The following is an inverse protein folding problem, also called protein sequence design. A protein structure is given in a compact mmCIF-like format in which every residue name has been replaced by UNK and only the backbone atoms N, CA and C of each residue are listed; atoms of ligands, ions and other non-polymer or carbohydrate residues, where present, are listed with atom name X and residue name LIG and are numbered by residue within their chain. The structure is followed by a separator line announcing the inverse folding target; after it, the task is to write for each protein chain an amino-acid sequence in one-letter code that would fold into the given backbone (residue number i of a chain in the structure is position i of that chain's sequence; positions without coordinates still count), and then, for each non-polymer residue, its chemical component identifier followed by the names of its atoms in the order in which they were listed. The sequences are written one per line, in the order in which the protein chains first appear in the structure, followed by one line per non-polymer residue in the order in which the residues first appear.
data_IF_804497490104
#
_entry.id   IF_804497490104
#
_cell.length_a   1.000
_cell.length_b   1.000
_cell.length_c   1.000
_cell.angle_alpha   90.00
_cell.angle_beta   90.00
_cell.angle_gamma   90.00
#
_symmetry.space_group_name_H-M   'P 1'
#
loop_
_entity.id
_entity.type
_entity.pdbx_description
1 polymer ?
#
# COMPACT_ATOMS: atom_id res chain seq x y z
N UNK A 1 -17.19 51.24 -11.80
CA UNK A 1 -16.07 50.60 -11.87
C UNK A 1 -15.69 50.46 -13.74
N UNK A 2 -14.34 50.99 -14.05
CA UNK A 2 -14.16 50.91 -15.49
C UNK A 2 -14.21 49.46 -15.80
N UNK A 3 -15.05 48.80 -16.67
CA UNK A 3 -14.95 47.08 -17.57
C UNK A 3 -13.68 46.61 -17.52
N UNK A 4 -12.98 47.70 -18.12
CA UNK A 4 -11.38 47.47 -18.36
C UNK A 4 -10.36 46.98 -17.10
N UNK A 5 -11.30 47.61 -15.85
CA UNK A 5 -10.63 48.04 -14.78
C UNK A 5 -10.40 46.71 -13.82
N UNK A 6 -12.18 45.93 -14.12
CA UNK A 6 -12.74 44.94 -13.49
C UNK A 6 -12.25 43.70 -14.16
N UNK A 7 -12.47 43.64 -15.49
CA UNK A 7 -11.71 42.36 -15.93
C UNK A 7 -9.95 42.61 -15.75
N UNK A 8 -9.07 43.24 -15.65
CA UNK A 8 -7.87 42.93 -15.23
C UNK A 8 -7.89 42.88 -13.67
N UNK A 9 -8.41 43.19 -12.84
CA UNK A 9 -8.58 42.95 -11.13
C UNK A 9 -9.16 41.33 -11.28
N UNK A 10 -10.02 40.87 -12.08
CA UNK A 10 -10.37 39.43 -12.01
C UNK A 10 -9.59 38.82 -12.82
N UNK A 11 -8.56 39.27 -13.89
CA UNK A 11 -7.83 38.76 -14.30
C UNK A 11 -6.30 38.21 -13.60
N UNK A 12 -6.11 39.41 -12.87
CA UNK A 12 -4.92 38.96 -11.66
C UNK A 12 -5.16 38.36 -10.60
N UNK A 13 -6.23 38.43 -9.90
CA UNK A 13 -6.76 37.56 -8.73
C UNK A 13 -6.97 35.89 -9.36
N UNK A 14 -7.52 35.88 -10.49
CA UNK A 14 -6.97 34.14 -11.10
C UNK A 14 -5.91 33.93 -11.66
N UNK A 15 -5.04 34.83 -11.87
CA UNK A 15 -3.47 33.92 -12.32
C UNK A 15 -3.03 33.74 -10.66
N UNK A 16 -3.41 35.20 -9.47
CA UNK A 16 -2.68 34.54 -7.97
C UNK A 16 -3.52 33.18 -7.52
N UNK A 17 -5.06 32.74 -7.75
CA UNK A 17 -5.42 31.72 -7.53
C UNK A 17 -5.24 30.32 -8.06
N UNK A 18 -4.28 30.46 -9.17
CA UNK A 18 -3.67 29.49 -10.47
C UNK A 18 -2.28 29.26 -9.51
N UNK A 19 -1.77 30.09 -9.10
CA UNK A 19 -0.55 30.18 -8.75
C UNK A 19 -0.23 29.87 -7.04
N UNK A 20 -1.31 29.98 -6.28
CA UNK A 20 -1.78 29.51 -5.26
C UNK A 20 -1.73 28.15 -5.07
N UNK A 21 -2.52 27.59 -5.97
CA UNK A 21 -2.63 26.10 -6.01
C UNK A 21 -1.74 25.50 -7.13
N UNK A 22 -0.75 26.14 -7.48
CA UNK A 22 0.33 25.41 -7.83
C UNK A 22 1.15 25.17 -7.05
N UNK A 23 1.57 26.06 -6.08
CA UNK A 23 2.19 26.08 -4.48
C UNK A 23 1.91 24.65 -3.66
N UNK A 24 0.29 24.36 -3.38
CA UNK A 24 0.20 23.29 -2.76
C UNK A 24 0.57 22.31 -3.51
N UNK A 25 0.15 22.07 -4.54
CA UNK A 25 0.07 20.81 -5.25
C UNK A 25 1.61 20.44 -5.10
N UNK A 26 2.60 21.45 -5.34
CA UNK A 26 3.78 20.82 -5.45
C UNK A 26 4.55 20.62 -4.42
N UNK A 27 4.01 21.08 -3.21
CA UNK A 27 4.41 20.22 -1.72
C UNK A 27 4.27 19.17 -1.30
N UNK A 28 2.83 18.71 -2.08
CA UNK A 28 2.32 17.42 -1.64
C UNK A 28 3.25 15.85 -1.57
N UNK A 29 3.15 15.24 -0.68
CA UNK A 29 3.67 14.53 -0.44
C UNK A 29 3.55 12.40 -0.78
N UNK A 30 3.51 12.09 -1.93
CA UNK A 30 2.84 10.96 -2.69
C UNK A 30 2.86 10.13 -1.83
N UNK A 31 2.93 9.62 -0.36
CA UNK A 31 2.78 8.71 0.88
C UNK A 31 1.52 9.27 0.94
N UNK A 32 1.12 10.77 1.33
CA UNK A 32 0.03 11.31 2.54
C UNK A 32 -1.06 11.53 1.11
N UNK A 33 -0.76 11.44 -0.53
CA UNK A 33 -1.76 11.69 -1.57
C UNK A 33 -2.55 10.29 -1.68
N UNK A 34 -3.55 10.16 -1.10
CA UNK A 34 -4.07 9.33 -0.14
C UNK A 34 -5.61 9.30 -0.96
N UNK A 35 -5.64 7.85 -1.56
CA UNK A 35 -7.26 8.28 -2.58
C UNK A 35 -8.43 7.96 -1.38
N UNK A 36 -7.98 7.07 -0.05
CA UNK A 36 -8.90 7.02 1.44
C UNK A 36 -7.82 6.31 1.66
N UNK A 37 -8.28 7.12 3.37
CA UNK A 37 -7.91 6.88 4.66
C UNK A 37 -9.19 5.56 5.50
N UNK A 38 -9.06 4.49 6.00
CA UNK A 38 -9.98 3.97 6.74
C UNK A 38 -9.25 3.53 7.93
N UNK A 39 -9.65 4.35 9.48
CA UNK A 39 -9.19 3.87 10.91
C UNK A 39 -10.40 2.51 11.25
N UNK A 40 -9.55 1.96 11.77
CA UNK A 40 -9.90 0.84 12.59
C UNK A 40 -9.98 0.36 13.94
N UNK A 41 -10.74 0.05 14.53
CA UNK A 41 -10.64 -0.09 15.97
C UNK A 41 -10.18 -1.74 16.40
N UNK A 42 -8.94 -1.61 16.62
CA UNK A 42 -7.70 -2.64 16.86
C UNK A 42 -7.03 -2.19 15.92
N UNK A 43 -5.21 -3.04 15.94
CA UNK A 43 -4.21 -3.25 15.21
C UNK A 43 -4.70 -4.43 14.23
N UNK A 44 -4.36 -3.52 12.91
CA UNK A 44 -3.96 -4.26 11.71
C UNK A 44 -2.88 -5.42 11.52
N UNK A 45 -3.49 -6.24 11.22
CA UNK A 45 -2.45 -7.54 11.61
C UNK A 45 -1.90 -7.84 9.84
N UNK A 46 -2.63 -7.59 8.81
CA UNK A 46 -2.98 -7.88 7.43
C UNK A 46 -3.41 -7.11 6.42
N UNK A 47 -3.11 -6.48 5.49
CA UNK A 47 -3.59 -6.23 4.18
C UNK A 47 -3.39 -6.54 2.59
N UNK A 48 -3.89 -7.24 2.30
CA UNK A 48 -3.91 -7.44 0.76
C UNK A 48 -5.07 -7.52 -0.38
N UNK A 49 -4.86 -7.23 -1.16
CA UNK A 49 -6.00 -7.72 -3.00
C UNK A 49 -6.34 -8.62 -2.43
N UNK A 50 -7.80 -9.05 -2.59
CA UNK A 50 -8.65 -10.04 -2.80
C UNK A 50 -8.56 -10.62 -4.42
N UNK A 51 -8.89 -8.64 -5.02
CA UNK A 51 -9.17 -8.77 -6.37
C UNK A 51 -8.67 -7.10 -7.22
N UNK A 52 -8.37 -6.81 -8.18
CA UNK A 52 -8.77 -5.27 -8.44
C UNK A 52 -9.21 -4.44 -7.85
N UNK A 53 -10.47 -4.70 -6.96
CA UNK A 53 -12.10 -4.23 -6.91
C UNK A 53 -12.03 -4.01 -5.00
N UNK A 54 -11.31 -5.07 -4.20
CA UNK A 54 -11.61 -5.33 -3.32
C UNK A 54 -10.56 -5.59 -2.07
N UNK A 55 -10.68 -5.59 -1.41
CA UNK A 55 -9.24 -5.65 -0.12
C UNK A 55 -9.64 -6.66 1.10
N UNK A 56 -8.88 -7.14 1.50
CA UNK A 56 -9.05 -8.16 2.99
C UNK A 56 -7.99 -7.02 3.87
N UNK A 57 -9.04 -7.11 4.87
CA UNK A 57 -7.79 -6.19 5.94
C UNK A 57 -8.32 -7.32 7.03
N UNK A 58 -7.13 -7.62 7.90
CA UNK A 58 -7.03 -8.65 8.75
C UNK A 58 -6.66 -7.73 9.91
N UNK A 59 -7.60 -7.55 11.12
CA UNK A 59 -7.60 -6.67 12.58
C UNK A 59 -7.73 -7.17 13.78
N UNK A 60 -6.86 -7.56 14.82
CA UNK A 60 -6.56 -8.43 16.15
C UNK A 60 -7.29 -7.02 16.88
N UNK A 61 -7.21 -7.40 18.13
CA UNK A 61 -7.07 -6.81 19.30
C UNK A 61 -5.60 -6.69 19.74
N UNK A 62 -5.38 -5.40 20.21
CA UNK A 62 -4.03 -4.66 20.55
C UNK A 62 -3.60 -5.75 22.14
N UNK A 63 -2.30 -6.25 22.13
CA UNK A 63 -1.94 -7.11 23.51
C UNK A 63 -2.06 -6.53 24.61
N UNK A 64 -2.96 -6.79 25.56
CA UNK A 64 -3.08 -6.70 26.84
C UNK A 64 -3.15 -5.76 27.60
N UNK A 65 -4.00 -5.15 28.45
CA UNK A 65 -3.84 -3.77 29.04
C UNK A 65 -3.50 -4.14 30.20
N UNK A 66 -2.65 -2.67 30.00
CA UNK A 66 -1.90 -3.00 31.71
C UNK A 66 -3.10 -2.34 32.82
N UNK A 67 -4.27 -2.37 33.10
CA UNK A 67 -5.44 -2.54 34.40
C UNK A 67 -6.84 -3.46 33.60
N UNK A 68 -7.07 -4.56 34.14
CA UNK A 68 -8.29 -5.01 33.96
C UNK A 68 -9.22 -4.63 34.90
N UNK A 69 -9.48 -4.04 35.41
CA UNK A 69 -10.68 -3.45 35.82
C UNK A 69 -11.03 -2.29 34.71
N UNK A 70 -12.35 -3.22 33.79
CA UNK A 70 -13.10 -2.57 32.65
C UNK A 70 -12.82 -2.95 31.24
N UNK A 71 -11.69 -4.06 31.37
CA UNK A 71 -11.40 -4.62 29.90
C UNK A 71 -12.41 -5.38 29.17
N UNK A 72 -12.97 -5.01 28.51
CA UNK A 72 -13.52 -5.84 27.46
C UNK A 72 -12.73 -6.51 26.27
N UNK A 73 -12.68 -7.88 26.29
CA UNK A 73 -11.51 -8.56 25.22
C UNK A 73 -13.02 -8.55 23.74
N UNK A 74 -12.31 -7.76 22.92
CA UNK A 74 -13.52 -7.50 21.34
C UNK A 74 -12.53 -8.69 20.30
N UNK A 75 -13.33 -9.42 20.10
CA UNK A 75 -13.05 -9.94 19.02
C UNK A 75 -11.93 -9.40 17.69
N UNK A 76 -10.94 -10.08 17.03
CA UNK A 76 -10.39 -10.09 15.94
C UNK A 76 -11.03 -9.69 14.49
N UNK A 77 -11.66 -9.50 13.69
CA UNK A 77 -12.01 -8.80 12.23
C UNK A 77 -11.68 -9.31 11.07
N UNK A 78 -12.18 -9.91 10.43
CA UNK A 78 -11.66 -9.39 8.44
C UNK A 78 -13.14 -8.59 8.07
N UNK A 79 -12.33 -7.66 7.39
CA UNK A 79 -12.99 -6.18 6.76
C UNK A 79 -12.78 -6.93 5.30
N UNK A 80 -13.62 -7.18 4.37
CA UNK A 80 -13.82 -7.07 3.34
C UNK A 80 -13.95 -5.46 2.55
N UNK A 81 -13.53 -4.67 2.51
CA UNK A 81 -13.46 -3.20 2.13
C UNK A 81 -13.05 -3.28 0.61
N UNK A 82 -14.07 -2.51 -0.22
CA UNK A 82 -14.07 -1.85 -2.04
C UNK A 82 -12.96 -0.96 -2.00
N UNK A 83 -12.88 -0.58 -3.42
CA UNK A 83 -11.52 0.66 -3.18
C UNK A 83 -12.38 2.07 -2.95
N UNK A 84 -13.57 2.38 -2.83
CA UNK A 84 -14.38 3.18 -2.12
C UNK A 84 -13.91 3.35 -0.45
N UNK A 85 -13.30 2.36 0.13
CA UNK A 85 -13.11 2.78 1.65
C UNK A 85 -14.60 1.98 2.29
N UNK A 86 -15.46 1.58 1.95
CA UNK A 86 -16.61 0.85 2.21
C UNK A 86 -16.56 -0.73 3.01
N UNK A 87 -16.44 -0.85 3.88
CA UNK A 87 -16.72 -2.30 4.36
C UNK A 87 -18.00 -3.11 4.07
N UNK A 88 -18.05 -3.85 2.89
CA UNK A 88 -19.03 -4.72 2.25
C UNK A 88 -19.04 -6.18 3.43
N UNK A 89 -18.37 -6.04 4.90
CA UNK A 89 -17.91 -7.36 5.47
C UNK A 89 -17.26 -7.24 6.19
N UNK A 90 -17.60 -7.66 7.89
CA UNK A 90 -17.35 -7.97 8.69
C UNK A 90 -17.07 -9.60 9.44
N UNK A 91 -16.63 -10.60 9.26
CA UNK A 91 -16.39 -11.52 9.89
C UNK A 91 -15.35 -11.62 11.26
N UNK A 92 -16.06 -11.82 12.55
CA UNK A 92 -15.53 -11.76 13.75
C UNK A 92 -14.36 -13.40 13.91
N UNK A 93 -13.28 -12.70 13.95
CA UNK A 93 -12.56 -13.74 14.37
C UNK A 93 -11.93 -13.96 16.29
N UNK A 94 -11.52 -14.60 16.33
CA UNK A 94 -10.81 -14.64 18.10
C UNK A 94 -10.25 -13.28 18.21
N UNK A 95 -9.46 -13.14 19.38
CA UNK A 95 -8.98 -11.73 19.94
C UNK A 95 -7.55 -11.51 19.50
N UNK A 96 -6.75 -12.40 19.85
CA UNK A 96 -5.33 -12.45 19.27
C UNK A 96 -5.00 -13.39 18.21
N UNK A 97 -4.66 -13.16 17.24
CA UNK A 97 -3.94 -13.46 15.69
C UNK A 97 -2.37 -13.34 15.77
N UNK A 98 -1.94 -14.85 15.46
CA UNK A 98 0.24 -14.87 15.71
C UNK A 98 0.14 -14.50 14.25
N UNK A 99 -0.91 -14.81 13.16
CA UNK A 99 -0.08 -14.77 11.68
C UNK A 99 -1.20 -15.25 10.76
N UNK A 100 -1.14 -14.54 9.53
CA UNK A 100 -2.45 -14.41 8.90
C UNK A 100 -1.69 -14.41 7.64
N UNK A 101 -2.02 -15.36 6.58
CA UNK A 101 -2.18 -14.71 4.93
C UNK A 101 -3.56 -14.71 4.39
N UNK A 102 -3.09 -14.50 3.01
CA UNK A 102 -4.11 -14.26 2.40
C UNK A 102 -3.90 -14.33 0.97
N UNK A 103 -4.56 -15.02 0.38
CA UNK A 103 -4.50 -15.54 -1.53
C UNK A 103 -5.70 -15.40 -2.12
N UNK A 104 -5.80 -15.19 -3.33
CA UNK A 104 -7.04 -14.97 -3.90
C UNK A 104 -8.33 -15.42 -2.97
N UNK A 105 -8.81 -16.48 -3.37
CA UNK A 105 -10.29 -16.63 -2.60
C UNK A 105 -10.22 -17.21 -1.20
N UNK A 106 -8.68 -17.22 -0.43
CA UNK A 106 -8.73 -17.95 0.80
C UNK A 106 -7.63 -17.03 1.83
N UNK A 107 -8.14 -17.22 2.99
CA UNK A 107 -7.64 -16.27 4.35
C UNK A 107 -7.32 -17.09 5.13
N UNK A 108 -6.23 -17.45 5.66
CA UNK A 108 -5.73 -18.37 6.76
C UNK A 108 -5.50 -17.64 7.92
N UNK A 109 -5.86 -17.62 9.19
CA UNK A 109 -5.88 -17.39 9.74
C UNK A 109 -4.80 -18.41 11.19
N UNK A 110 -3.95 -18.17 11.87
CA UNK A 110 -3.28 -18.69 12.83
C UNK A 110 -3.79 -17.65 13.98
N UNK A 111 -4.20 -18.27 15.41
CA UNK A 111 -4.04 -17.58 16.58
C UNK A 111 -4.50 -18.22 17.58
N UNK A 112 -5.24 -17.58 18.77
CA UNK A 112 -5.35 -18.05 20.12
C UNK A 112 -6.86 -17.40 20.67
N UNK A 113 -7.11 -17.31 21.89
CA UNK A 113 -7.88 -17.02 22.55
C UNK A 113 -7.71 -16.69 24.07
N UNK A 114 -8.16 -15.58 24.37
CA UNK A 114 -7.45 -15.38 25.65
C UNK A 114 -8.68 -15.55 26.86
N UNK A 115 -8.79 -16.15 27.84
CA UNK A 115 -9.94 -16.23 29.30
C UNK A 115 -9.40 -15.07 29.89
N UNK A 116 -10.64 -14.40 30.35
CA UNK A 116 -10.03 -13.57 31.37
C UNK A 116 -9.66 -14.24 32.64
N UNK A 117 -8.82 -13.66 33.51
CA UNK A 117 -9.17 -13.98 34.83
C UNK A 117 -10.15 -14.60 35.43
N UNK A 118 -10.10 -15.87 36.01
CA UNK A 118 -11.00 -15.93 37.39
C UNK A 118 -10.56 -14.62 38.67
N UNK A 119 -11.87 -14.05 39.19
CA UNK A 119 -12.00 -12.96 40.23
C UNK A 119 -10.70 -12.88 41.33
N UNK A 120 -10.12 -14.14 41.51
CA UNK A 120 -8.95 -15.02 42.63
C UNK A 120 -8.00 -15.09 41.96
N UNK A 121 -7.43 -15.05 40.56
CA UNK A 121 -6.33 -15.79 39.71
C UNK A 121 -5.81 -14.68 39.13
N UNK A 122 -4.62 -14.55 39.46
CA UNK A 122 -3.42 -13.68 38.64
C UNK A 122 -3.26 -13.97 37.35
N UNK A 123 -3.63 -14.99 36.67
CA UNK A 123 -3.51 -16.39 35.89
C UNK A 123 -4.13 -15.87 34.87
N UNK A 124 -3.78 -15.73 33.38
CA UNK A 124 -4.51 -15.59 32.39
C UNK A 124 -4.25 -16.97 31.28
N UNK A 125 -5.76 -17.37 31.37
CA UNK A 125 -5.77 -18.83 30.63
C UNK A 125 -5.48 -18.52 29.22
N UNK A 126 -4.83 -19.48 28.59
CA UNK A 126 -5.13 -19.20 27.12
C UNK A 126 -5.76 -20.43 26.60
N UNK A 127 -7.00 -19.75 25.69
CA UNK A 127 -7.63 -21.12 24.84
C UNK A 127 -6.40 -21.99 23.60
N UNK A 128 -7.08 -22.74 23.30
CA UNK A 128 -6.44 -23.73 22.21
C UNK A 128 -6.05 -22.88 21.24
N UNK A 129 -4.79 -22.96 20.85
CA UNK A 129 -4.49 -22.20 19.39
C UNK A 129 -5.07 -22.99 18.36
N UNK A 130 -5.42 -22.49 17.26
CA UNK A 130 -6.11 -22.97 16.38
C UNK A 130 -5.24 -22.10 14.79
N UNK A 131 -5.72 -22.81 14.06
CA UNK A 131 -5.56 -22.67 12.29
C UNK A 131 -7.05 -23.21 11.93
N UNK A 132 -7.54 -21.37 11.18
CA UNK A 132 -8.98 -21.81 10.18
C UNK A 132 -8.49 -21.11 9.46
N UNK A 133 -9.30 -22.13 8.10
CA UNK A 133 -9.20 -21.53 6.89
C UNK A 133 -10.61 -20.58 6.51
N UNK A 134 -10.35 -19.21 5.83
CA UNK A 134 -11.83 -18.50 5.54
C UNK A 134 -11.73 -18.92 4.12
N UNK A 135 -12.76 -18.74 3.58
CA UNK A 135 -12.83 -18.05 2.26
C UNK A 135 -12.98 -16.53 3.03
N UNK A 136 -12.50 -15.66 1.37
CA UNK A 136 -12.64 -14.28 1.29
C UNK A 136 -13.97 -13.52 1.22
N UNK A 137 -15.22 -14.60 0.94
CA UNK A 137 -16.74 -14.37 1.61
C UNK A 137 -16.89 -14.43 2.27
N UNK A 138 -16.11 -14.86 3.53
CA UNK A 138 -16.11 -14.91 4.76
C UNK A 138 -17.23 -16.21 5.26
N UNK A 139 -17.17 -17.34 4.63
CA UNK A 139 -17.37 -18.42 5.49
C UNK A 139 -16.11 -19.31 5.66
N UNK A 140 -16.02 -19.75 7.09
CA UNK A 140 -15.13 -20.69 7.78
C UNK A 140 -14.86 -21.76 6.97
N UNK A 141 -13.86 -22.63 6.32
CA UNK A 141 -13.90 -23.57 5.29
C UNK A 141 -13.81 -24.93 6.24
N UNK A 142 -12.88 -24.55 7.60
CA UNK A 142 -12.55 -25.68 8.28
C UNK A 142 -11.49 -25.14 9.51
N UNK A 143 -11.34 -25.84 10.30
CA UNK A 143 -10.80 -25.14 11.66
C UNK A 143 -10.08 -26.13 12.56
N UNK A 144 -8.49 -25.95 12.85
CA UNK A 144 -8.22 -27.20 13.59
C UNK A 144 -7.08 -26.70 14.79
N UNK A 145 -7.42 -27.58 16.37
CA UNK A 145 -6.34 -27.09 17.67
C UNK A 145 -4.80 -27.06 16.75
N UNK A 146 -3.93 -26.01 16.38
CA UNK A 146 -2.45 -26.24 16.54
C UNK A 146 -2.21 -25.38 16.91
N UNK A 147 -0.95 -24.27 17.53
CA UNK A 147 0.02 -23.38 17.65
C UNK A 147 0.53 -23.19 16.60
N UNK A 148 -0.51 -22.22 15.57
CA UNK A 148 0.80 -22.05 14.46
C UNK A 148 1.91 -20.66 14.87
N UNK A 149 2.77 -20.65 14.28
CA UNK A 149 3.83 -19.56 14.25
C UNK A 149 3.89 -18.75 12.53
N UNK A 150 3.67 -19.50 11.87
CA UNK A 150 3.80 -18.90 10.64
C UNK A 150 2.74 -19.40 9.51
N UNK A 151 1.67 -18.94 9.07
CA UNK A 151 0.79 -19.49 8.06
C UNK A 151 1.35 -19.05 6.32
N UNK A 152 0.55 -19.56 5.61
CA UNK A 152 0.98 -19.25 4.25
C UNK A 152 -0.29 -20.00 3.50
N UNK A 153 -1.06 -19.25 2.11
CA UNK A 153 -1.60 -20.49 1.39
C UNK A 153 -1.73 -19.40 -0.13
N UNK A 154 -1.74 -20.26 -0.95
CA UNK A 154 -1.88 -19.87 -2.08
C UNK A 154 -2.53 -20.91 -3.18
N UNK A 155 -3.52 -21.23 -4.13
CA UNK A 155 -3.75 -21.54 -4.90
C UNK A 155 -4.98 -23.02 -3.90
N UNK A 156 -4.53 -24.36 -3.99
CA UNK A 156 -5.31 -25.29 -2.65
C UNK A 156 -4.17 -25.83 -1.76
N UNK A 157 -3.44 -25.28 -1.64
CA UNK A 157 -2.04 -25.63 -0.74
C UNK A 157 -1.98 -24.11 0.16
N UNK A 158 -2.50 -24.63 1.90
CA UNK A 158 -1.82 -24.13 2.74
C UNK A 158 -1.06 -24.95 3.88
N UNK A 159 0.15 -23.89 4.47
CA UNK A 159 1.57 -24.31 4.79
C UNK A 159 1.17 -24.11 6.18
N UNK A 160 1.48 -24.12 7.32
CA UNK A 160 1.39 -23.90 8.60
C UNK A 160 2.49 -24.65 9.20
N UNK A 161 3.64 -23.84 9.45
CA UNK A 161 4.45 -24.11 11.07
C UNK A 161 4.25 -23.78 12.20
N UNK A 162 3.76 -25.01 13.00
CA UNK A 162 3.41 -24.55 14.18
C UNK A 162 4.08 -25.24 15.38
N UNK A 163 4.26 -25.37 16.65
CA UNK A 163 5.21 -25.76 17.82
C UNK A 163 4.36 -26.87 17.88
N UNK A 164 5.27 -27.91 18.16
CA UNK A 164 5.04 -29.70 18.39
C UNK A 164 5.08 -29.21 20.17
N UNK A 165 3.87 -30.43 20.22
CA UNK A 165 3.24 -30.63 21.82
C UNK A 165 4.78 -31.17 22.71
N UNK A 166 5.21 -31.66 21.94
CA UNK A 166 6.90 -32.02 22.99
C UNK A 166 8.30 -31.21 23.04
N UNK A 167 7.62 -30.15 22.47
CA UNK A 167 8.40 -28.82 23.05
C UNK A 167 10.35 -29.18 21.84
N UNK A 168 9.42 -30.17 20.72
CA UNK A 168 10.61 -30.12 20.07
C UNK A 168 10.59 -28.74 18.83
N UNK A 169 11.96 -28.97 17.95
CA UNK A 169 11.40 -27.80 16.83
C UNK A 169 9.92 -27.82 16.40
N UNK A 170 10.33 -26.59 16.01
CA UNK A 170 8.56 -26.46 15.13
C UNK A 170 8.32 -27.42 13.45
N UNK A 171 7.05 -27.95 13.66
CA UNK A 171 6.98 -28.82 12.53
C UNK A 171 5.96 -27.90 11.52
N UNK A 172 6.39 -28.34 9.93
CA UNK A 172 5.26 -27.66 9.32
C UNK A 172 4.56 -28.63 8.45
N UNK A 173 3.43 -28.41 8.55
CA UNK A 173 2.02 -29.09 8.26
C UNK A 173 1.79 -28.20 6.70
N UNK A 174 1.77 -29.52 5.64
CA UNK A 174 1.34 -28.85 4.62
C UNK A 174 -0.34 -29.92 4.41
N UNK A 175 -1.44 -28.99 4.09
CA UNK A 175 -3.31 -29.13 3.41
C UNK A 175 -3.10 -28.77 2.66
N UNK A 176 -4.37 -29.54 2.24
CA UNK A 176 -4.85 -28.68 0.74
C UNK A 176 -6.24 -27.87 1.58
N UNK A 177 -6.91 -27.69 0.51
CA UNK A 177 -7.72 -26.41 0.94
C UNK A 177 -9.23 -27.11 1.61
N UNK A 178 -9.41 -28.69 1.43
CA UNK A 178 -10.35 -29.00 1.84
C UNK A 178 -9.98 -29.71 3.52
N UNK A 179 -8.49 -28.95 3.77
CA UNK A 179 -7.75 -29.02 5.30
C UNK A 179 -7.09 -30.26 5.07
N UNK A 180 -7.30 -31.40 4.16
CA UNK A 180 -6.85 -32.34 4.52
C UNK A 180 -5.02 -32.65 4.45
N UNK A 181 -4.51 -33.31 5.46
CA UNK A 181 -3.12 -33.47 5.66
C UNK A 181 -2.47 -33.83 4.70
N UNK A 182 -1.30 -33.46 3.71
CA UNK A 182 -0.52 -34.18 2.64
C UNK A 182 0.81 -34.52 2.88
N UNK A 183 1.57 -33.75 3.96
CA UNK A 183 2.86 -34.12 4.09
C UNK A 183 3.18 -33.54 5.37
N UNK A 184 4.21 -33.63 6.14
CA UNK A 184 4.83 -32.70 7.33
C UNK A 184 6.47 -32.79 7.17
N UNK A 185 7.11 -31.68 7.77
CA UNK A 185 8.30 -31.44 7.44
C UNK A 185 8.69 -30.88 9.32
N UNK A 186 10.64 -30.40 8.77
CA UNK A 186 10.60 -29.31 10.03
C UNK A 186 11.02 -28.09 9.73
N UNK A 187 10.45 -26.68 10.07
CA UNK A 187 10.66 -25.43 9.59
C UNK A 187 10.03 -24.30 10.36
N UNK A 188 10.79 -23.41 10.74
CA UNK A 188 10.23 -22.01 11.52
C UNK A 188 9.59 -21.09 10.20
N UNK A 189 10.22 -20.72 9.06
CA UNK A 189 9.48 -19.71 7.79
C UNK A 189 8.90 -20.69 7.00
N UNK A 190 7.85 -20.45 6.45
CA UNK A 190 6.90 -20.99 5.38
C UNK A 190 6.48 -20.08 4.24
N UNK A 191 6.02 -19.85 3.30
CA UNK A 191 5.82 -19.49 2.19
C UNK A 191 5.47 -20.39 0.61
N UNK A 192 4.31 -20.39 0.25
CA UNK A 192 3.91 -21.22 -0.93
C UNK A 192 3.25 -19.77 -1.79
N UNK A 193 3.10 -20.69 -3.05
CA UNK A 193 2.69 -19.49 -4.14
C UNK A 193 2.08 -21.17 -4.89
N UNK A 194 1.17 -22.04 -4.09
CA UNK A 194 0.55 -23.30 -4.72
C UNK A 194 1.28 -24.04 -5.84
N UNK A 195 2.22 -23.86 -6.21
CA UNK A 195 3.11 -25.11 -6.97
C UNK A 195 4.01 -25.40 -6.27
N UNK A 196 4.98 -24.89 -5.51
CA UNK A 196 6.23 -24.84 -4.60
C UNK A 196 5.88 -24.54 -3.16
N UNK A 197 6.43 -24.82 -2.42
CA UNK A 197 6.58 -24.92 -0.88
C UNK A 197 7.81 -24.38 -0.33
N UNK A 198 7.86 -23.27 0.05
CA UNK A 198 9.91 -22.82 1.00
C UNK A 198 9.52 -23.21 2.28
N UNK A 199 10.51 -24.05 2.49
CA UNK A 199 10.60 -24.05 4.09
C UNK A 199 12.21 -23.43 4.51
N UNK A 200 12.02 -22.64 5.59
CA UNK A 200 13.42 -21.92 6.18
C UNK A 200 13.69 -22.79 7.42
N UNK A 201 14.59 -23.27 7.27
CA UNK A 201 14.69 -23.70 9.23
C UNK A 201 16.74 -23.45 9.38
N UNK A 202 16.53 -22.45 9.98
CA UNK A 202 17.80 -21.79 10.78
C UNK A 202 18.62 -20.67 9.67
N UNK A 203 19.08 -21.06 8.89
CA UNK A 203 20.03 -20.56 7.71
C UNK A 203 19.86 -21.24 6.24
N UNK A 204 19.47 -22.30 6.91
CA UNK A 204 18.99 -23.21 4.97
C UNK A 204 17.24 -23.53 4.65
N UNK A 205 17.31 -23.13 3.51
CA UNK A 205 16.22 -23.03 2.71
C UNK A 205 16.05 -23.96 2.09
N UNK A 206 15.11 -24.66 2.19
CA UNK A 206 14.51 -26.07 1.31
C UNK A 206 13.11 -25.37 0.60
N UNK A 207 13.31 -26.04 -0.25
CA UNK A 207 12.02 -25.99 -2.01
C UNK A 207 11.28 -26.97 -2.12
N UNK A 208 10.12 -27.14 -1.91
CA UNK A 208 9.84 -28.45 -2.01
C UNK A 208 8.58 -28.51 -3.55
N UNK A 209 7.89 -29.54 -3.72
CA UNK A 209 6.98 -29.53 -5.23
C UNK A 209 5.80 -29.56 -3.63
N UNK A 210 4.47 -28.83 -4.01
CA UNK A 210 3.28 -29.08 -3.68
C UNK A 210 3.39 -30.87 -2.89
N UNK A 211 3.32 -31.93 -3.72
CA UNK A 211 3.20 -33.38 -3.40
C UNK A 211 4.65 -33.73 -2.01
N UNK A 212 5.49 -32.65 -1.51
CA UNK A 212 6.55 -32.82 -1.09
C UNK A 212 7.59 -33.55 -1.35
N UNK A 213 7.99 -33.40 -2.67
CA UNK A 213 9.24 -33.48 -3.47
C UNK A 213 10.76 -32.68 -3.05
N UNK A 214 11.35 -32.94 -2.45
CA UNK A 214 12.71 -31.63 -2.34
C UNK A 214 13.18 -31.44 -3.93
N UNK A 215 13.19 -29.93 -4.20
CA UNK A 215 13.38 -29.91 -5.69
C UNK A 215 14.72 -28.78 -5.54
N UNK A 216 14.76 -28.22 -4.20
CA UNK A 216 16.39 -27.44 -4.26
C UNK A 216 16.31 -26.73 -2.49
N UNK A 217 17.50 -26.94 -2.61
CA UNK A 217 18.03 -26.14 -1.26
C UNK A 217 18.81 -24.87 -1.25
N UNK A 218 19.05 -23.93 -0.43
CA UNK A 218 19.35 -22.57 -0.49
C UNK A 218 20.19 -22.66 0.89
N UNK A 219 21.69 -22.72 0.89
CA UNK A 219 22.60 -22.19 1.87
C UNK A 219 22.77 -20.93 2.13
N UNK A 220 22.34 -19.80 3.04
CA UNK A 220 22.53 -18.76 3.00
C UNK A 220 23.84 -18.58 4.14
N UNK A 221 24.75 -17.91 3.76
CA UNK A 221 26.46 -18.37 4.43
C UNK A 221 26.39 -17.16 5.91
N UNK A 222 25.65 -16.78 6.12
CA UNK A 222 25.80 -15.70 7.22
C UNK A 222 24.71 -15.16 7.70
N UNK A 223 23.10 -15.21 7.63
CA UNK A 223 22.18 -14.21 8.38
C UNK A 223 20.99 -15.15 8.31
N UNK A 224 20.14 -14.84 9.56
CA UNK A 224 19.29 -15.66 10.10
C UNK A 224 18.18 -15.26 8.69
N UNK A 225 17.28 -16.26 8.84
CA UNK A 225 16.02 -16.29 7.64
C UNK A 225 14.76 -15.46 8.25
N UNK A 226 14.68 -14.09 8.10
CA UNK A 226 13.36 -13.47 8.46
C UNK A 226 12.23 -14.06 7.98
N UNK A 227 11.85 -14.11 6.77
CA UNK A 227 10.84 -14.20 6.15
C UNK A 227 11.52 -15.13 4.35
N UNK A 228 10.91 -16.11 3.63
CA UNK A 228 10.70 -16.26 2.30
C UNK A 228 9.11 -15.85 1.83
N UNK A 229 9.73 -15.21 0.34
CA UNK A 229 8.34 -15.16 -0.64
C UNK A 229 8.79 -15.69 -1.65
N UNK A 230 7.98 -16.10 -2.03
CA UNK A 230 7.75 -17.23 -3.57
C UNK A 230 6.74 -16.45 -4.65
N UNK A 231 7.10 -15.96 -5.22
CA UNK A 231 6.31 -15.10 -6.74
C UNK A 231 5.53 -16.23 -7.20
N UNK A 232 4.29 -15.59 -8.31
CA UNK A 232 3.86 -16.86 -9.05
C UNK A 232 4.89 -17.51 -10.11
N UNK A 233 5.87 -16.38 -10.72
CA UNK A 233 6.83 -17.21 -11.32
C UNK A 233 7.98 -17.78 -11.17
N UNK A 234 8.37 -18.16 -9.88
CA UNK A 234 8.50 -19.27 -8.39
C UNK A 234 9.90 -18.20 -8.57
N UNK A 235 10.26 -17.21 -8.80
CA UNK A 235 11.51 -16.42 -8.13
C UNK A 235 11.62 -16.43 -6.63
N UNK A 236 12.34 -16.32 -6.04
CA UNK A 236 12.58 -16.89 -4.51
C UNK A 236 12.99 -15.53 -3.94
N UNK A 237 12.34 -14.78 -3.06
CA UNK A 237 12.98 -14.08 -2.39
C UNK A 237 12.44 -14.17 -0.52
N UNK A 238 14.09 -13.84 0.04
CA UNK A 238 14.03 -13.69 0.96
C UNK A 238 15.14 -12.53 1.94
N UNK A 239 14.39 -12.39 2.72
CA UNK A 239 14.67 -11.29 4.01
C UNK A 239 15.56 -11.62 5.06
N UNK A 240 16.24 -11.19 5.35
CA UNK A 240 17.16 -11.89 6.52
C UNK A 240 17.54 -10.48 7.67
N UNK A 241 17.49 -10.73 8.74
CA UNK A 241 17.39 -9.86 10.23
C UNK A 241 18.62 -9.46 10.66
N UNK A 242 18.74 -8.68 11.66
CA UNK A 242 20.11 -8.10 12.29
C UNK A 242 20.75 -9.33 13.17
N UNK A 243 21.77 -9.90 13.18
CA UNK A 243 22.36 -10.33 14.00
C UNK A 243 23.92 -9.78 14.35
N UNK A 244 23.70 -8.74 15.51
CA UNK A 244 24.16 -7.87 15.76
C UNK A 244 24.50 -6.43 15.78
N UNK A 245 25.17 -5.23 16.09
CA UNK A 245 25.22 -3.95 16.17
C UNK A 245 25.60 -3.33 14.75
N UNK A 246 25.87 -4.32 13.84
CA UNK A 246 26.46 -4.05 13.04
C UNK A 246 25.84 -4.45 11.61
N UNK A 247 25.19 -5.05 11.50
CA UNK A 247 24.61 -5.85 10.09
C UNK A 247 23.46 -5.06 9.80
N UNK A 248 23.05 -5.06 8.43
CA UNK A 248 21.75 -4.59 7.89
C UNK A 248 20.74 -5.40 7.76
N UNK A 249 19.33 -5.34 7.62
CA UNK A 249 18.46 -6.46 7.00
C UNK A 249 19.17 -6.32 5.54
N UNK A 250 18.57 -7.60 4.87
CA UNK A 250 19.15 -8.11 3.37
C UNK A 250 17.84 -8.56 2.75
N UNK A 251 17.55 -7.94 1.69
CA UNK A 251 16.68 -8.75 0.34
C UNK A 251 17.56 -9.31 -0.25
N UNK A 252 17.50 -10.56 -0.48
CA UNK A 252 18.22 -11.56 -1.81
C UNK A 252 16.90 -11.93 -2.47
N UNK A 253 17.16 -11.89 -3.64
CA UNK A 253 16.20 -12.35 -5.03
C UNK A 253 16.86 -13.19 -5.49
N UNK A 254 16.51 -14.38 -5.81
CA UNK A 254 16.98 -15.71 -6.39
C UNK A 254 16.37 -16.20 -7.48
N UNK A 255 16.42 -16.40 -8.77
CA UNK A 255 15.35 -17.44 -9.70
C UNK A 255 14.91 -18.55 -9.16
N UNK A 256 14.35 -19.74 -10.29
CA UNK A 256 13.42 -20.31 -9.67
C UNK A 256 14.64 -21.59 -9.72
N UNK A 257 15.21 -21.33 -10.40
CA UNK A 257 16.57 -22.11 -10.46
C UNK A 257 17.55 -22.10 -9.08
N UNK A 258 17.97 -21.19 -8.06
CA UNK A 258 18.10 -21.02 -6.95
C UNK A 258 18.97 -20.17 -7.31
N UNK A 259 19.50 -19.35 -8.29
CA UNK A 259 20.63 -18.69 -8.63
C UNK A 259 20.31 -17.21 -8.24
N UNK A 260 21.10 -16.13 -7.00
CA UNK A 260 20.97 -15.63 -6.54
C UNK A 260 21.56 -14.46 -8.09
N UNK A 261 20.25 -13.47 -8.02
CA UNK A 261 19.81 -12.38 -8.96
C UNK A 261 20.73 -11.13 -8.71
N UNK A 262 20.19 -10.93 -7.00
CA UNK A 262 20.69 -10.14 -6.64
C UNK A 262 20.28 -9.91 -4.90
N UNK A 263 21.15 -9.16 -4.24
CA UNK A 263 21.48 -8.57 -3.11
C UNK A 263 21.27 -7.40 -2.59
N UNK A 264 20.25 -6.55 -1.88
CA UNK A 264 20.95 -5.41 -1.44
C UNK A 264 20.35 -5.02 0.32
N UNK A 265 21.19 -4.51 0.87
CA UNK A 265 20.75 -4.01 2.53
C UNK A 265 20.62 -2.95 2.60
N UNK A 266 19.73 -2.81 3.37
CA UNK A 266 18.73 -1.58 4.16
C UNK A 266 19.33 -0.88 5.51
N UNK A 267 18.92 0.21 5.73
CA UNK A 267 19.36 0.91 6.65
C UNK A 267 18.25 0.95 8.00
N UNK A 268 17.43 0.46 7.62
CA UNK A 268 15.54 0.33 8.85
C UNK A 268 16.63 -0.32 9.64
N UNK A 269 15.42 -1.01 10.96
CA UNK A 269 15.77 -2.15 11.50
C UNK A 269 15.46 -3.09 11.00
N UNK A 270 14.23 -3.01 10.41
CA UNK A 270 13.68 -4.13 9.91
C UNK A 270 13.18 -3.74 8.38
N UNK A 271 13.12 -4.84 7.66
CA UNK A 271 12.47 -4.02 6.41
C UNK A 271 11.08 -5.00 5.93
N UNK A 272 10.68 -4.80 5.57
CA UNK A 272 9.01 -4.99 5.21
C UNK A 272 9.25 -5.33 3.38
N UNK A 273 8.31 -6.45 2.63
CA UNK A 273 8.20 -6.19 1.21
C UNK A 273 6.92 -6.81 0.68
N UNK A 274 6.60 -5.99 -0.10
CA UNK A 274 5.73 -6.88 -0.78
C UNK A 274 5.72 -6.92 -2.59
N UNK A 275 5.49 -8.29 -3.23
CA UNK A 275 5.64 -8.44 -4.95
C UNK A 275 4.53 -7.77 -5.42
N UNK A 276 4.36 -7.50 -6.77
CA UNK A 276 3.55 -7.72 -7.60
C UNK A 276 3.20 -8.97 -8.08
N UNK A 277 1.79 -9.17 -8.23
CA UNK A 277 1.87 -10.67 -8.76
C UNK A 277 2.61 -11.69 -9.70
N UNK A 278 2.99 -10.75 -10.93
CA UNK A 278 3.90 -11.18 -11.78
C UNK A 278 4.92 -11.00 -11.71
N UNK A 279 5.85 -10.53 -10.42
CA UNK A 279 6.76 -10.86 -9.88
C UNK A 279 7.83 -9.47 -10.37
N UNK A 280 7.02 -8.62 -11.29
CA UNK A 280 7.99 -7.27 -12.26
C UNK A 280 8.03 -6.05 -11.02
N UNK A 281 7.26 -5.71 -9.94
CA UNK A 281 8.11 -4.70 -8.99
C UNK A 281 7.71 -5.57 -7.77
N UNK A 282 9.08 -4.74 -7.00
CA UNK A 282 9.48 -5.57 -5.56
C UNK A 282 9.55 -4.22 -4.77
N UNK A 283 8.53 -3.81 -3.54
CA UNK A 283 8.22 -2.34 -2.68
C UNK A 283 8.87 -3.25 -1.43
N UNK A 284 9.97 -2.48 -1.18
CA UNK A 284 10.64 -2.32 0.74
C UNK A 284 10.53 -1.23 1.71
N UNK A 285 9.81 -1.45 2.42
CA UNK A 285 10.00 -0.43 3.20
C UNK A 285 11.21 -0.47 4.16
N UNK A 286 11.90 -0.04 4.75
CA UNK A 286 12.91 -0.34 5.64
C UNK A 286 12.83 1.57 6.37
N UNK A 287 11.95 2.28 6.48
CA UNK A 287 11.73 3.88 7.02
C UNK A 287 11.92 4.54 5.57
N UNK A 288 11.94 4.04 4.63
CA UNK A 288 11.31 4.92 3.36
C UNK A 288 10.83 3.78 2.28
N UNK A 289 9.90 3.97 1.93
CA UNK A 289 8.97 3.29 0.64
C UNK A 289 10.43 3.23 -0.39
N UNK A 290 10.58 2.49 -1.26
CA UNK A 290 11.06 1.92 -2.27
C UNK A 290 10.70 1.23 -3.33
N UNK A 291 10.63 1.12 -4.44
CA UNK A 291 10.42 0.53 -5.32
C UNK A 291 11.03 0.09 -6.06
N UNK A 292 11.46 -1.68 -6.51
CA UNK A 292 12.31 -2.24 -7.51
C UNK A 292 11.84 -2.27 -8.58
N UNK A 293 12.47 -2.60 -9.56
CA UNK A 293 12.17 -3.54 -10.82
C UNK A 293 12.56 -5.10 -10.40
N UNK A 294 12.18 -6.17 -10.85
CA UNK A 294 12.44 -7.40 -10.42
C UNK A 294 14.20 -8.07 -11.09
N UNK A 295 14.90 -7.15 -11.18
CA UNK A 295 16.71 -7.12 -11.80
C UNK A 295 17.07 -6.15 -10.65
N UNK A 296 16.51 -5.60 -9.32
CA UNK A 296 17.04 -4.75 -8.24
C UNK A 296 17.38 -2.96 -8.72
N UNK A 297 17.01 -2.83 -10.02
CA UNK A 297 16.75 -1.15 -10.62
C UNK A 297 15.87 -0.55 -9.72
N UNK A 298 16.30 0.54 -8.78
CA UNK A 298 15.54 1.35 -7.79
C UNK A 298 14.83 2.03 -9.00
N UNK A 299 13.89 1.84 -9.42
CA UNK A 299 12.28 2.45 -9.96
C UNK A 299 11.96 4.17 -8.82
N UNK A 300 11.78 3.62 -7.96
CA UNK A 300 10.86 4.85 -7.15
C UNK A 300 11.63 5.06 -5.76
N UNK A 301 11.70 6.16 -5.03
CA UNK A 301 11.93 5.96 -3.62
C UNK A 301 11.19 7.17 -2.93
N UNK A 302 10.34 7.04 -1.71
CA UNK A 302 10.05 8.29 -0.85
C UNK A 302 11.20 9.13 -0.59
N UNK A 303 10.43 10.64 -1.35
CA UNK A 303 11.65 11.80 -1.14
C UNK A 303 11.43 12.48 0.02
N UNK A 304 10.37 12.26 0.95
CA UNK A 304 10.30 12.98 2.45
C UNK A 304 10.52 12.24 3.58
N UNK A 305 10.90 12.24 4.59
CA UNK A 305 11.75 11.37 5.66
C UNK A 305 9.94 11.33 6.51
N UNK A 306 9.16 10.26 6.39
CA UNK A 306 7.98 9.82 6.55
C UNK A 306 8.13 9.62 8.14
N UNK A 307 7.78 9.90 8.89
CA UNK A 307 7.75 9.18 10.06
C UNK A 307 6.60 8.14 10.23
N UNK A 308 6.01 7.56 8.97
CA UNK A 308 5.63 6.41 9.42
C UNK A 308 5.97 5.19 9.41
N UNK A 309 5.24 4.60 10.27
CA UNK A 309 5.69 2.59 10.78
C UNK A 309 4.64 2.05 9.98
N UNK A 310 5.01 1.82 9.04
CA UNK A 310 4.47 0.59 8.31
C UNK A 310 4.11 -0.62 8.72
N UNK A 311 3.19 -1.37 8.96
CA UNK A 311 2.90 -2.79 9.89
C UNK A 311 2.86 -3.70 8.66
N UNK A 312 1.93 -3.59 7.51
CA UNK A 312 1.78 -4.20 6.37
C UNK A 312 1.83 -3.12 5.11
N UNK A 313 1.52 -4.30 4.00
CA UNK A 313 1.43 -3.36 2.60
C UNK A 313 1.03 -4.36 1.61
N UNK A 314 0.51 -4.13 0.55
CA UNK A 314 0.50 -4.81 -0.86
C UNK A 314 0.08 -4.04 -1.80
N UNK A 315 0.68 -4.76 -3.02
CA UNK A 315 0.41 -4.27 -4.23
C UNK A 315 -0.81 -4.72 -4.63
N UNK A 316 -2.28 -4.08 -5.87
CA UNK A 316 -3.00 -4.69 -6.04
C UNK A 316 -2.59 -5.67 -7.49
N UNK A 317 -3.18 -6.95 -7.58
CA UNK A 317 -2.46 -7.35 -9.04
C UNK A 317 -1.61 -7.08 -10.13
N UNK A 318 -2.81 -5.92 -10.10
CA UNK A 318 -2.12 -5.44 -11.93
C UNK A 318 -0.77 -4.37 -11.18
N UNK A 319 -0.85 -4.33 -9.85
CA UNK A 319 0.66 -3.56 -9.07
C UNK A 319 0.41 -1.47 -9.76
N UNK A 320 -1.07 -1.46 -9.71
CA UNK A 320 -1.35 0.03 -9.87
C UNK A 320 -1.83 0.99 -9.03
N UNK A 321 -2.09 -0.20 -7.67
CA UNK A 321 -2.29 0.66 -6.50
C UNK A 321 -1.78 -0.03 -4.97
N UNK A 322 -0.96 0.88 -4.22
CA UNK A 322 -0.54 0.31 -3.17
C UNK A 322 -1.75 0.69 -2.07
N UNK A 323 -1.67 -0.57 -1.39
CA UNK A 323 -2.43 -0.62 -0.31
C UNK A 323 -1.66 -0.54 1.21
N UNK A 324 -1.49 -0.10 1.98
CA UNK A 324 -0.86 -0.24 3.22
C UNK A 324 -1.73 0.36 4.78
N UNK A 325 -1.00 -0.20 5.90
CA UNK A 325 -1.58 0.17 7.08
C UNK A 325 -0.51 0.16 7.90
N UNK A 326 -0.72 1.75 8.90
CA UNK A 326 0.00 1.34 10.26
C UNK A 326 -1.00 0.67 11.41
N UNK A 327 -0.81 0.99 12.50
CA UNK A 327 -1.20 0.32 13.92
C UNK A 327 -2.97 0.32 13.41
N UNK A 328 -3.38 1.17 13.16
CA UNK A 328 -5.06 1.43 12.75
C UNK A 328 -5.38 2.00 12.34
N UNK A 329 -4.70 2.51 11.17
CA UNK A 329 -4.89 3.39 9.74
C UNK A 329 -4.75 2.50 8.72
N UNK A 330 -5.78 2.27 7.67
CA UNK A 330 -5.61 1.36 6.67
C UNK A 330 -4.98 3.08 5.65
N UNK A 331 -4.66 2.82 4.20
CA UNK A 331 -4.66 3.75 3.01
C UNK A 331 -4.35 2.77 1.81
N UNK A 332 -5.20 3.80 1.02
CA UNK A 332 -4.85 3.26 -0.14
C UNK A 332 -4.36 4.48 -1.06
N UNK A 333 -3.22 4.01 -1.88
CA UNK A 333 -2.56 5.17 -3.30
C UNK A 333 -2.10 4.59 -4.39
N UNK A 334 -2.35 5.53 -5.06
CA UNK A 334 -1.95 4.68 -6.43
C UNK A 334 -0.76 4.92 -6.28
N UNK A 335 -0.06 3.85 -6.91
CA UNK A 335 1.38 3.10 -7.07
C UNK A 335 1.88 4.70 -7.77
N UNK A 336 2.99 5.09 -6.62
CA UNK A 336 3.81 6.46 -7.43
C UNK A 336 4.62 6.40 -8.64
N UNK A 337 4.84 4.84 -9.47
CA UNK A 337 5.41 4.88 -10.73
C UNK A 337 4.16 5.04 -11.72
N UNK A 338 2.68 5.06 -11.29
CA UNK A 338 1.76 5.41 -12.08
C UNK A 338 0.72 6.88 -11.88
N UNK A 339 1.50 7.41 -11.29
CA UNK A 339 1.06 8.82 -10.97
C UNK A 339 2.46 10.03 -10.91
N UNK A 340 2.82 10.07 -11.93
CA UNK A 340 3.96 11.02 -12.19
C UNK A 340 3.25 12.54 -12.00
N UNK A 341 1.71 12.69 -12.13
CA UNK A 341 1.75 14.71 -11.80
C UNK A 341 1.19 14.24 -9.81
N UNK A 342 1.13 13.28 -9.37
CA UNK A 342 0.86 13.15 -7.97
C UNK A 342 -0.74 13.71 -7.53
N UNK A 343 -1.57 13.74 -8.77
CA UNK A 343 -2.81 14.38 -8.73
C UNK A 343 -4.02 13.07 -8.20
N UNK A 344 -3.50 11.51 -7.90
CA UNK A 344 -3.81 10.41 -7.66
C UNK A 344 -5.08 10.04 -8.56
N UNK A 345 -4.23 9.91 -10.10
CA UNK A 345 -5.05 9.51 -11.13
C UNK A 345 -4.01 8.57 -11.47
N UNK A 346 -4.24 7.80 -12.20
CA UNK A 346 -3.25 6.89 -12.87
C UNK A 346 -3.21 7.92 -14.47
N UNK A 347 -1.74 7.78 -14.43
CA UNK A 347 -1.01 8.47 -16.18
C UNK A 347 -0.79 7.79 -16.89
N UNK A 348 -0.81 6.42 -16.52
CA UNK A 348 -0.09 5.76 -17.50
C UNK A 348 -0.50 5.25 -19.13
N UNK A 349 -1.61 6.12 -19.47
CA UNK A 349 -2.02 6.04 -20.91
C UNK A 349 -1.39 7.83 -21.35
N UNK A 350 -1.17 8.71 -20.41
CA UNK A 350 -1.43 10.12 -20.53
C UNK A 350 -0.09 10.50 -21.45
N UNK A 351 -0.55 11.21 -22.44
CA UNK A 351 0.38 11.80 -23.69
C UNK A 351 1.46 12.69 -23.18
N UNK A 352 0.73 13.60 -21.89
CA UNK A 352 1.53 14.74 -21.30
C UNK A 352 1.16 14.44 -19.79
N UNK A 353 1.51 13.88 -18.92
CA UNK A 353 1.19 13.60 -17.24
C UNK A 353 0.98 15.27 -16.57
N UNK A 354 -0.19 15.55 -16.69
CA UNK A 354 -0.32 17.34 -16.08
C UNK A 354 -1.41 17.00 -14.79
N UNK A 355 -0.71 17.31 -13.99
CA UNK A 355 -2.27 17.22 -12.29
C UNK A 355 -3.33 18.31 -13.09
N UNK A 356 -4.83 17.16 -13.40
CA UNK A 356 -5.76 17.80 -13.95
C UNK A 356 -5.95 19.18 -13.47
N UNK A 357 -6.77 19.11 -12.08
CA UNK A 357 -6.95 20.28 -11.40
C UNK A 357 -6.09 21.34 -12.02
N UNK A 358 -4.33 21.40 -12.39
CA UNK A 358 -3.60 22.56 -12.36
C UNK A 358 -3.99 23.06 -13.83
N UNK A 359 -3.99 21.93 -14.69
CA UNK A 359 -4.16 21.99 -16.30
C UNK A 359 -5.32 22.80 -16.14
N UNK A 360 -6.33 22.69 -15.98
CA UNK A 360 -8.28 23.16 -16.12
C UNK A 360 -7.52 24.99 -16.13
N UNK A 361 -6.74 24.86 -14.64
CA UNK A 361 -6.42 26.58 -13.87
C UNK A 361 -6.06 27.09 -14.69
N UNK A 362 -4.61 26.79 -15.01
CA UNK A 362 -3.73 27.50 -16.34
C UNK A 362 -4.73 27.36 -17.77
N UNK A 363 -5.13 26.60 -18.33
CA UNK A 363 -6.09 26.87 -19.36
C UNK A 363 -7.12 28.02 -19.27
N UNK A 364 -8.05 27.84 -18.06
CA UNK A 364 -8.96 28.95 -18.15
C UNK A 364 -8.20 30.17 -17.64
N UNK A 365 -7.14 30.51 -17.13
CA UNK A 365 -6.06 31.90 -16.89
C UNK A 365 -5.36 32.32 -18.23
N UNK A 366 -5.30 31.42 -19.13
CA UNK A 366 -4.76 31.57 -20.54
C UNK A 366 -6.08 32.00 -21.06
N UNK A 367 -7.56 31.50 -21.02
CA UNK A 367 -8.87 32.16 -22.11
C UNK A 367 -8.76 33.27 -21.35
N UNK A 368 -8.74 33.70 -20.20
CA UNK A 368 -9.13 34.41 -19.64
C UNK A 368 -8.63 35.86 -19.59
N UNK A 369 -7.26 35.26 -20.01
CA UNK A 369 -5.97 36.47 -20.37
C UNK A 369 -6.39 37.03 -21.75
N UNK A 370 -6.60 36.02 -22.13
CA UNK A 370 -6.77 36.37 -24.20
C UNK A 370 -8.28 37.83 -24.04
N UNK A 371 -9.49 37.06 -23.47
CA UNK A 371 -10.82 37.73 -23.12
C UNK A 371 -10.06 39.06 -22.53
N UNK A 372 -9.33 39.85 -21.55
CA UNK A 372 -9.26 40.78 -21.03
C UNK A 372 -8.06 41.47 -22.22
N UNK A 373 -7.62 40.68 -22.74
CA UNK A 373 -6.65 41.44 -23.76
C UNK A 373 -7.33 42.20 -24.97
N UNK A 374 -8.42 41.33 -25.07
CA UNK A 374 -9.75 41.90 -26.03
C UNK A 374 -10.78 42.79 -25.87
N UNK A 375 -10.61 43.02 -24.21
CA UNK A 375 -11.71 43.97 -23.64
C UNK A 375 -10.64 45.23 -24.10
N UNK A 376 -9.63 44.81 -23.31
CA UNK A 376 -8.63 45.92 -23.54
C UNK A 376 -8.28 46.81 -24.71
N UNK A 377 -8.31 45.78 -25.84
CA UNK A 377 -8.17 46.34 -26.89
C UNK A 377 -9.71 47.14 -27.71
N UNK A 378 -10.44 46.74 -27.19
CA UNK A 378 -12.23 47.57 -27.76
C UNK A 378 -12.21 48.59 -26.96
N UNK A 379 -12.14 48.42 -25.60
CA UNK A 379 -12.46 49.84 -25.06
C UNK A 379 -10.97 51.05 -25.61
N UNK A 380 -9.90 50.51 -25.72
CA UNK A 380 -9.35 51.79 -26.40
C UNK A 380 -9.30 52.71 -27.68
N UNK A 381 -10.05 50.95 -28.76
CA UNK A 381 -10.61 51.90 -30.18
C UNK A 381 -11.38 52.76 -29.53
N UNK A 382 -12.61 52.07 -28.70
CA UNK A 382 -14.06 53.31 -28.27
C UNK A 382 -13.45 54.83 -27.71
N UNK A 383 -12.21 54.56 -27.31
CA UNK A 383 -11.47 55.55 -26.69
C UNK A 383 -11.11 56.35 -27.67
N UNK A 384 -9.88 55.83 -28.69
CA UNK A 384 -9.65 56.60 -29.91
C UNK A 384 -10.70 56.78 -30.76
N UNK A 385 -11.85 56.02 -30.81
CA UNK A 385 -12.75 57.03 -31.71
C UNK A 385 -14.07 58.18 -31.46
N UNK A 386 -13.88 58.29 -29.67
CA UNK A 386 -14.12 59.28 -29.05
C UNK A 386 -13.40 60.45 -29.26
N UNK A 387 -12.01 60.40 -29.17
CA UNK A 387 -11.27 61.59 -29.28
C UNK A 387 -11.40 62.12 -30.67
N UNK A 388 -11.09 61.09 -31.54
CA UNK A 388 -11.14 61.60 -32.70
C UNK A 388 -12.42 62.20 -32.91
N UNK A 389 -13.67 61.92 -32.98
CA UNK A 389 -14.88 62.80 -32.93
C UNK A 389 -14.87 63.63 -32.06
N UNK A 390 -14.42 63.65 -31.00
CA UNK A 390 -14.13 65.25 -30.85
C UNK A 390 -13.10 66.10 -31.09
N UNK A 391 -12.49 65.30 -31.66
CA UNK A 391 -10.98 65.73 -32.36
C UNK A 391 -11.73 67.12 -33.50
N UNK A 392 -12.50 65.79 -34.68
CA UNK A 392 -13.21 66.84 -35.77
C UNK A 392 -14.61 67.87 -35.56
N UNK A 393 -15.32 67.54 -34.71
CA UNK A 393 -16.21 68.71 -33.55
C UNK A 393 -14.89 70.10 -33.61
N UNK A 394 -14.08 69.75 -33.01
CA UNK A 394 -13.19 71.19 -32.33
C UNK A 394 -12.67 71.55 -33.68
N UNK A 395 -12.60 70.82 -34.82
CA UNK A 395 -11.43 71.59 -35.80
C UNK A 395 -12.82 71.65 -36.90
N UNK A 396 -13.72 71.48 -36.81
CA UNK A 396 -14.90 72.56 -37.57
C UNK A 396 -15.61 73.53 -36.88
N UNK A 397 -15.40 73.51 -35.60
CA UNK A 397 -15.62 74.77 -34.99
C UNK A 397 -14.75 75.74 -35.18
N UNK A 398 -13.75 75.92 -35.04
CA UNK A 398 -12.04 76.78 -35.08
C UNK A 398 -11.96 77.01 -36.66
N UNK A 399 -12.13 76.11 -37.27
CA UNK A 399 -11.59 75.81 -39.13
C UNK A 399 -12.97 76.63 -39.57
N UNK A 400 -13.94 77.11 -39.38
CA UNK A 400 -14.97 78.24 -39.85
C UNK A 400 -14.68 79.62 -39.01
N UNK A 401 -13.72 79.72 -37.78
CA UNK A 401 -13.64 81.24 -37.73
C UNK A 401 -12.35 82.27 -38.39
N UNK A 402 -11.93 81.03 -39.16
CA UNK A 402 -10.35 81.91 -40.31
C UNK A 402 -11.23 82.34 -41.71
N UNK A 403 -12.70 82.04 -41.91
CA UNK A 403 -12.86 82.14 -43.34
C UNK A 403 -13.67 83.59 -43.40
N UNK A 404 -14.01 84.16 -42.54
CA UNK A 404 -14.54 85.69 -42.67
C UNK A 404 -13.79 86.65 -41.99
#
# INVERSE_FOLDING_TARGET
MNKRVLVNIIFFLLVLYTYSYFEEVSEEDPLFSVIWGLEVDGRVEKVSFISNKTLAVVVSQPYIPVKWDNYVVKNGSIFVVNLEGEILKNISLLPIIQDVDISGEFIIVGGYGILPPEESSSTVTLKPSYLALYSTNGSQLWKREMEPLQVSVAGDVVVASASDKDRGPPKVYVFNSNGDLLWESCGYKVATNGEVIGIAYGRNISIFTKDGDLVMKLELISDPVNGVYLTKNQDIAITSYLMGNMDKPKLRMFDKDGRLRWMKAFEGPIIRTAFTSDGKLIAVFDGKLRIFDKNGGLLWVEPYNSSIFLNTFAFSPDGRLIVYADYSYIRLIVNPLFDIDKDKILDDEDLIPIHNGLFWRVLLTIIFGVFAAWVNWKEKKRGREKARKAYLELKETFGKTKED
#
